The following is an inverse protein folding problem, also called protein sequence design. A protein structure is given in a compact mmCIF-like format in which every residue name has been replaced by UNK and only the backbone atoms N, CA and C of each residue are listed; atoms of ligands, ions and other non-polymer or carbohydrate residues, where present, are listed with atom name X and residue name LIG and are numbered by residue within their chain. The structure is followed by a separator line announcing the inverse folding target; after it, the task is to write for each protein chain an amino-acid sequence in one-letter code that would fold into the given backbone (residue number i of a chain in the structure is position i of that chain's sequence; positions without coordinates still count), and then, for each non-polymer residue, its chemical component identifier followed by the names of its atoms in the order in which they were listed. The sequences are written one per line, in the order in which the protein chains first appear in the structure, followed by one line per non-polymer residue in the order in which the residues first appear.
data_IF_324527582689
#
_entry.id   IF_324527582689
#
_cell.length_a   1.000
_cell.length_b   1.000
_cell.length_c   1.000
_cell.angle_alpha   90.00
_cell.angle_beta   90.00
_cell.angle_gamma   90.00
#
_symmetry.space_group_name_H-M   'P 1'
#
loop_
_entity.id
_entity.type
_entity.pdbx_description
1 polymer ?
#
# COMPACT_ATOMS: atom_id res chain seq x y z
N UNK A 1 18.99 1.57 -14.94
CA UNK A 1 18.78 0.90 -14.20
C UNK A 1 18.91 -0.85 -14.35
N UNK A 2 19.94 -1.22 -13.81
CA UNK A 2 20.28 -2.72 -14.07
C UNK A 2 19.04 -3.94 -14.12
N UNK A 3 18.95 -4.78 -14.29
CA UNK A 3 18.02 -5.87 -13.94
C UNK A 3 18.39 -6.70 -12.75
N UNK A 4 19.92 -6.63 -12.30
CA UNK A 4 19.80 -7.05 -10.98
C UNK A 4 19.44 -6.13 -10.00
N UNK A 5 19.52 -5.14 -9.90
CA UNK A 5 19.28 -3.92 -8.84
C UNK A 5 17.68 -3.99 -8.68
N UNK A 6 16.66 -4.17 -9.57
CA UNK A 6 15.57 -4.47 -9.19
C UNK A 6 15.08 -5.91 -9.10
N UNK A 7 15.48 -7.00 -8.95
CA UNK A 7 15.87 -8.01 -8.85
C UNK A 7 15.64 -8.54 -6.90
N UNK A 8 17.02 -7.18 -6.60
CA UNK A 8 17.40 -7.55 -5.24
C UNK A 8 16.45 -6.70 -4.19
N UNK A 9 16.07 -5.21 -4.87
CA UNK A 9 14.99 -4.84 -4.04
C UNK A 9 13.58 -5.42 -4.24
N UNK A 10 13.13 -5.99 -5.09
CA UNK A 10 11.94 -7.07 -5.23
C UNK A 10 12.18 -8.25 -3.73
N UNK A 11 13.41 -8.64 -4.02
CA UNK A 11 13.73 -9.92 -2.92
C UNK A 11 14.00 -9.48 -1.84
N UNK A 12 14.58 -8.03 -1.19
CA UNK A 12 14.76 -7.42 0.25
C UNK A 12 13.57 -6.99 0.60
N UNK A 13 12.44 -6.66 0.00
CA UNK A 13 11.28 -6.14 -0.05
C UNK A 13 10.75 -7.47 0.71
N UNK A 14 9.99 -8.24 -0.04
CA UNK A 14 9.73 -9.59 0.04
C UNK A 14 10.23 -10.22 1.35
N UNK A 15 11.33 -9.92 1.71
CA UNK A 15 11.92 -10.78 2.70
C UNK A 15 11.96 -9.94 4.24
N UNK A 16 11.95 -8.76 3.94
CA UNK A 16 11.21 -7.59 5.37
C UNK A 16 9.94 -8.08 5.25
N UNK A 17 9.21 -7.99 4.45
CA UNK A 17 7.77 -8.51 4.45
C UNK A 17 7.19 -9.47 5.27
N UNK A 18 7.98 -10.30 4.95
CA UNK A 18 8.05 -12.03 5.61
C UNK A 18 8.33 -12.23 7.27
N UNK A 19 9.42 -11.49 7.62
CA UNK A 19 10.24 -11.42 8.68
C UNK A 19 9.50 -10.48 10.15
N UNK A 20 9.14 -9.77 9.31
CA UNK A 20 8.09 -8.76 10.30
C UNK A 20 6.57 -8.59 9.78
N UNK A 21 5.87 -9.75 8.88
CA UNK A 21 4.80 -9.61 9.11
C UNK A 21 3.60 -9.00 9.89
N UNK A 22 3.31 -8.16 11.55
CA UNK A 22 3.02 -7.35 11.93
C UNK A 22 3.42 -5.80 12.25
N UNK A 23 5.17 -6.13 11.71
CA UNK A 23 5.64 -4.71 12.20
C UNK A 23 5.92 -3.68 10.81
N UNK A 24 6.38 -4.56 9.80
CA UNK A 24 5.88 -4.06 8.63
C UNK A 24 4.65 -3.43 7.85
N UNK A 25 3.63 -4.19 8.22
CA UNK A 25 2.43 -3.65 8.61
C UNK A 25 2.03 -2.23 9.08
N UNK A 26 2.44 -2.05 10.51
CA UNK A 26 2.55 -0.97 11.17
C UNK A 26 3.16 -0.24 10.69
N UNK A 27 5.00 -0.28 10.33
CA UNK A 27 5.38 0.36 9.69
C UNK A 27 4.95 1.09 7.69
N UNK A 28 4.19 0.18 7.52
CA UNK A 28 3.23 0.55 6.31
C UNK A 28 1.96 1.58 6.54
N UNK A 29 1.58 1.48 7.47
CA UNK A 29 0.54 1.97 8.20
C UNK A 29 1.46 3.33 8.72
N UNK A 30 2.07 3.49 9.24
CA UNK A 30 3.12 4.40 9.38
C UNK A 30 3.63 5.26 8.41
N UNK A 31 3.68 5.32 7.33
CA UNK A 31 4.52 6.03 6.31
C UNK A 31 3.06 6.65 5.60
N UNK A 32 2.83 7.95 5.72
CA UNK A 32 2.09 8.95 5.10
C UNK A 32 1.40 8.58 3.44
N UNK A 33 3.29 8.49 2.83
CA UNK A 33 2.96 8.21 1.33
C UNK A 33 2.44 6.64 0.70
N UNK A 34 2.54 5.77 2.29
CA UNK A 34 2.34 4.56 1.58
C UNK A 34 0.83 4.71 1.43
N UNK A 35 -0.15 4.81 2.43
CA UNK A 35 -1.50 5.57 3.01
C UNK A 35 -1.84 6.25 1.27
N UNK A 36 -1.03 6.87 0.92
CA UNK A 36 -1.26 7.91 -0.25
C UNK A 36 -1.43 7.37 -1.59
N UNK A 37 -0.84 6.46 -1.57
CA UNK A 37 -0.43 5.49 -2.36
C UNK A 37 -0.90 4.51 -2.85
N UNK A 38 -1.50 3.75 -1.74
CA UNK A 38 -3.10 2.63 -1.77
C UNK A 38 -4.38 3.22 -1.89
N UNK A 39 -4.24 4.70 -1.38
CA UNK A 39 -5.82 5.39 -1.44
C UNK A 39 -5.63 5.58 -3.32
N UNK A 40 -4.46 6.44 -3.32
CA UNK A 40 -4.57 6.56 -4.81
C UNK A 40 -4.76 5.71 -6.02
N UNK A 41 -4.53 4.40 -5.76
CA UNK A 41 -4.42 3.33 -6.59
C UNK A 41 -5.79 3.03 -6.44
N UNK A 42 -6.37 3.04 -5.36
CA UNK A 42 -7.67 2.27 -4.64
C UNK A 42 -9.17 3.39 -5.89
N UNK A 43 -8.66 4.01 -5.40
CA UNK A 43 -9.22 5.23 -5.92
C UNK A 43 -9.97 5.32 -7.22
N UNK A 44 -8.62 4.63 -8.04
CA UNK A 44 -9.04 4.35 -9.65
C UNK A 44 -9.91 3.26 -9.97
N UNK A 45 -9.93 2.89 -9.30
CA UNK A 45 -10.38 1.70 -9.19
C UNK A 45 -12.33 1.89 -9.54
N UNK A 46 -13.52 2.19 -10.33
CA UNK A 46 -14.92 2.50 -9.91
C UNK A 46 -15.55 1.79 -9.03
N UNK A 47 -15.48 0.54 -9.19
CA UNK A 47 -16.40 0.20 -7.76
C UNK A 47 -15.61 0.03 -6.18
N UNK A 48 -14.65 0.34 -6.27
CA UNK A 48 -13.93 0.62 -5.01
C UNK A 48 -14.50 2.54 -4.34
N UNK A 49 -13.74 3.18 -5.35
CA UNK A 49 -14.37 4.12 -5.07
C UNK A 49 -15.46 4.92 -4.75
N UNK A 50 -17.03 4.17 -5.58
CA UNK A 50 -18.26 4.43 -5.21
C UNK A 50 -18.32 3.74 -3.87
N UNK A 51 -17.95 2.93 -2.95
CA UNK A 51 -18.05 1.94 -2.05
C UNK A 51 -17.44 3.06 -0.86
N UNK A 52 -15.97 3.90 -0.92
CA UNK A 52 -15.89 4.27 -0.24
C UNK A 52 -16.24 5.89 -0.37
N UNK A 53 -16.62 6.33 -1.08
CA UNK A 53 -17.40 7.52 -1.17
C UNK A 53 -18.32 7.63 -0.04
N UNK A 54 -19.23 7.09 -0.52
CA UNK A 54 -20.57 6.09 0.41
C UNK A 54 -20.17 5.83 1.33
N UNK A 55 -19.02 5.04 2.01
CA UNK A 55 -18.85 5.23 3.41
C UNK A 55 -18.72 6.28 4.34
N UNK A 56 -17.38 7.18 3.59
CA UNK A 56 -17.26 8.41 4.27
C UNK A 56 -17.92 9.51 4.13
N UNK A 57 -19.02 9.30 2.95
CA UNK A 57 -20.03 10.80 3.54
C UNK A 57 -21.14 10.16 4.43
N UNK A 58 -21.64 9.04 4.59
CA UNK A 58 -21.94 8.24 5.80
C UNK A 58 -21.34 8.34 6.99
N UNK A 59 -20.51 8.62 7.34
CA UNK A 59 -19.99 8.68 8.56
C UNK A 59 -19.72 9.71 8.99
N UNK A 60 -20.43 10.72 8.16
CA UNK A 60 -20.16 12.35 8.44
C UNK A 60 -21.81 12.92 8.73
#
# INVERSE_FOLDING_TARGET
MSMIVRLFIVAISGYFLYQKRYKVLNALMSIRGIRQIIVSLTMRIPGVREKFIHQAFRAM
#
